data_IF_867416493260
#
_entry.id   IF_867416493260
#
_cell.length_a   1.000
_cell.length_b   1.000
_cell.length_c   1.000
_cell.angle_alpha   90.00
_cell.angle_beta   90.00
_cell.angle_gamma   90.00
#
_symmetry.space_group_name_H-M   'P 1'
#
loop_
_entity.id
_entity.type
_entity.pdbx_description
1 polymer ?
#
# COMPACT_ATOMS: atom_id res chain seq x y z
N UNK A 1 11.69 16.89 23.79
CA UNK A 1 11.56 15.86 24.79
C UNK A 1 10.65 15.15 24.72
N UNK A 2 10.62 13.77 23.93
CA UNK A 2 9.49 12.83 23.37
C UNK A 2 8.97 12.05 24.56
N UNK A 3 7.43 12.66 25.03
CA UNK A 3 6.86 11.78 26.07
C UNK A 3 7.35 10.35 25.54
N UNK A 4 6.98 9.92 26.79
CA UNK A 4 7.01 8.50 26.81
C UNK A 4 5.63 7.74 26.31
N UNK A 5 4.76 8.27 26.36
CA UNK A 5 3.56 7.46 25.58
C UNK A 5 3.34 8.71 24.38
N UNK A 6 3.45 8.12 23.06
CA UNK A 6 2.59 8.50 21.99
C UNK A 6 1.22 7.69 21.53
N UNK A 7 0.11 8.18 22.16
CA UNK A 7 -0.80 7.30 22.00
C UNK A 7 -1.39 7.91 20.36
N UNK A 8 -1.89 6.76 19.57
CA UNK A 8 -2.06 6.74 17.92
C UNK A 8 -2.93 5.82 18.33
N UNK A 9 -4.04 6.28 17.41
CA UNK A 9 -5.18 5.38 17.22
C UNK A 9 -5.65 4.95 15.11
N UNK A 10 -4.19 4.74 14.87
CA UNK A 10 -4.56 4.46 13.26
C UNK A 10 -5.61 3.53 13.07
N UNK A 11 -6.30 4.12 11.98
CA UNK A 11 -7.54 3.60 11.32
C UNK A 11 -7.15 3.12 9.76
N UNK A 12 -6.82 2.01 10.11
CA UNK A 12 -6.46 1.64 8.60
C UNK A 12 -7.63 1.21 7.83
N UNK A 13 -7.58 1.50 6.63
CA UNK A 13 -8.93 0.95 5.07
C UNK A 13 -7.79 0.34 4.17
N UNK A 14 -8.14 -0.74 4.25
CA UNK A 14 -7.46 -1.56 3.02
C UNK A 14 -8.86 -1.85 1.80
N UNK A 15 -8.24 -1.26 0.63
CA UNK A 15 -8.77 -2.27 -0.61
C UNK A 15 -7.81 -3.42 -1.42
N UNK A 16 -7.98 -4.90 -2.08
CA UNK A 16 -7.42 -5.27 -2.67
C UNK A 16 -8.26 -6.22 -3.64
N UNK A 17 -8.04 -5.96 -4.83
CA UNK A 17 -8.41 -6.77 -5.71
C UNK A 17 -7.60 -7.58 -6.65
N UNK A 18 -7.51 -8.93 -6.21
CA UNK A 18 -6.75 -9.73 -7.16
C UNK A 18 -7.71 -10.54 -8.59
N UNK A 19 -7.12 -10.89 -9.70
CA UNK A 19 -7.58 -11.13 -11.10
C UNK A 19 -6.40 -12.05 -11.30
N UNK A 20 -5.44 -12.74 -10.70
CA UNK A 20 -4.58 -13.13 -11.43
C UNK A 20 -4.86 -14.73 -11.62
N UNK A 21 -4.57 -15.28 -12.36
CA UNK A 21 -5.34 -16.70 -13.08
C UNK A 21 -4.57 -18.05 -12.08
N UNK A 22 -3.39 -17.67 -11.31
CA UNK A 22 -3.16 -18.68 -11.02
C UNK A 22 -1.74 -17.76 -9.39
N UNK A 23 -2.29 -18.36 -8.26
CA UNK A 23 -1.37 -17.79 -7.48
C UNK A 23 0.20 -18.11 -7.31
N UNK A 24 0.19 -19.11 -7.64
CA UNK A 24 1.80 -19.87 -8.30
C UNK A 24 2.99 -19.87 -9.34
N UNK A 25 2.21 -19.42 -9.97
CA UNK A 25 2.59 -18.88 -11.65
C UNK A 25 1.30 -18.33 -12.43
N UNK A 26 1.59 -16.88 -12.01
CA UNK A 26 0.67 -15.79 -12.82
C UNK A 26 1.13 -15.60 -14.12
N UNK A 27 0.34 -16.02 -14.93
CA UNK A 27 0.66 -16.21 -16.54
C UNK A 27 0.23 -14.78 -17.22
N UNK A 28 -1.45 -14.21 -16.75
CA UNK A 28 -2.14 -13.53 -17.00
C UNK A 28 -2.86 -12.81 -15.64
N UNK A 29 -3.13 -11.72 -15.60
CA UNK A 29 -4.24 -11.09 -14.38
C UNK A 29 -3.08 -9.71 -13.60
N UNK A 30 -4.16 -9.29 -12.73
CA UNK A 30 -3.28 -7.80 -12.56
C UNK A 30 -4.16 -7.92 -10.90
N UNK A 31 -2.75 -7.88 -9.89
CA UNK A 31 -2.85 -7.86 -8.59
C UNK A 31 -2.85 -6.01 -8.37
N UNK A 32 -4.10 -5.64 -7.45
CA UNK A 32 -4.02 -4.52 -7.18
C UNK A 32 -4.67 -4.42 -5.02
N UNK A 33 -3.47 -3.41 -5.35
CA UNK A 33 -3.89 -3.40 -3.59
C UNK A 33 -3.59 -1.93 -2.93
N UNK A 34 -4.37 -1.20 -2.20
CA UNK A 34 -4.92 0.29 -1.73
C UNK A 34 -5.07 0.23 -0.49
N UNK A 35 -3.62 0.57 -0.09
CA UNK A 35 -3.90 0.30 1.70
C UNK A 35 -3.80 2.10 1.93
N UNK A 36 -4.89 2.45 2.85
CA UNK A 36 -5.04 3.82 3.30
C UNK A 36 -4.87 3.36 5.18
N UNK A 37 -3.65 4.47 5.85
CA UNK A 37 -3.75 4.60 6.97
C UNK A 37 -3.60 5.86 7.49
N UNK A 38 -4.24 6.20 8.37
CA UNK A 38 -4.96 7.44 8.77
C UNK A 38 -5.22 7.74 10.25
N UNK A 39 -3.98 8.15 11.04
CA UNK A 39 -4.23 8.38 12.83
C UNK A 39 -4.51 9.95 12.57
N UNK A 40 -6.09 10.09 12.66
CA UNK A 40 -7.03 11.18 13.19
C UNK A 40 -7.01 11.31 14.86
N UNK A 41 -6.58 10.84 15.96
CA UNK A 41 -6.63 10.49 17.07
C UNK A 41 -4.93 10.24 17.74
N UNK A 42 -4.53 11.14 18.52
CA UNK A 42 -3.57 10.76 19.05
C UNK A 42 -2.26 12.28 19.29
N UNK A 43 -1.03 12.21 19.49
CA UNK A 43 0.20 12.50 19.19
C UNK A 43 0.77 12.71 17.88
N UNK A 44 0.32 11.77 17.47
CA UNK A 44 0.96 11.43 16.12
C UNK A 44 0.32 11.31 15.30
N UNK A 45 -0.62 12.17 14.63
CA UNK A 45 -1.23 12.56 13.20
C UNK A 45 -0.24 12.59 12.29
N UNK A 46 -0.88 11.04 10.88
CA UNK A 46 -0.24 10.96 9.82
C UNK A 46 -1.14 10.42 9.12
N UNK A 47 -0.99 10.75 7.90
CA UNK A 47 -2.10 9.97 6.72
C UNK A 47 -0.61 9.36 5.91
N UNK A 48 -1.23 8.17 5.39
CA UNK A 48 0.11 6.88 4.47
C UNK A 48 -0.93 6.71 3.77
N UNK A 49 -0.88 6.85 2.10
CA UNK A 49 -2.07 5.77 1.16
C UNK A 49 -0.46 4.76 0.98
N UNK A 50 -0.72 3.98 0.34
CA UNK A 50 0.59 3.02 -0.13
C UNK A 50 -0.42 2.07 -1.47
N UNK A 51 -0.21 2.26 -2.49
CA UNK A 51 -0.78 1.72 -3.71
C UNK A 51 0.06 0.94 -4.16
N UNK A 52 -0.07 -0.89 -4.60
CA UNK A 52 0.51 -2.01 -5.11
C UNK A 52 -0.45 -2.20 -6.20
N UNK A 53 0.08 -1.93 -7.42
CA UNK A 53 -0.37 -2.64 -8.46
C UNK A 53 0.95 -3.29 -9.05
N UNK A 54 0.59 -4.58 -9.77
CA UNK A 54 0.94 -5.56 -10.49
C UNK A 54 0.49 -5.93 -11.70
N UNK A 55 0.87 -6.39 -12.80
CA UNK A 55 -0.06 -6.66 -14.04
C UNK A 55 0.83 -7.57 -14.97
N UNK A 56 0.28 -8.80 -15.21
CA UNK A 56 0.97 -9.76 -15.75
C UNK A 56 0.48 -9.85 -17.27
N UNK A 57 0.96 -9.59 -18.13
CA UNK A 57 1.03 -9.85 -19.71
C UNK A 57 1.32 -10.94 -20.21
N UNK A 58 0.97 -12.07 -21.08
CA UNK A 58 1.07 -13.02 -21.62
C UNK A 58 1.70 -12.35 -22.89
N UNK A 59 2.73 -11.97 -23.42
CA UNK A 59 3.15 -11.74 -24.76
C UNK A 59 3.44 -13.02 -25.29
N UNK A 60 3.73 -14.12 -24.87
CA UNK A 60 3.56 -15.49 -25.79
C UNK A 60 3.54 -16.63 -24.88
N UNK A 61 3.31 -17.85 -25.57
CA UNK A 61 2.66 -18.94 -24.29
C UNK A 61 3.77 -19.63 -23.80
N UNK A 62 5.28 -18.74 -24.29
CA UNK A 62 6.13 -19.15 -23.20
C UNK A 62 7.41 -18.19 -22.62
N UNK A 63 6.52 -16.95 -22.77
CA UNK A 63 7.19 -15.64 -21.99
C UNK A 63 6.08 -14.33 -21.27
N UNK A 64 5.77 -14.13 -20.38
CA UNK A 64 5.29 -13.46 -19.53
C UNK A 64 6.05 -12.13 -19.06
N UNK A 65 5.06 -11.05 -19.24
CA UNK A 65 5.55 -9.82 -18.94
C UNK A 65 5.15 -9.50 -17.52
N UNK A 66 5.87 -9.27 -16.35
CA UNK A 66 5.55 -8.95 -15.12
C UNK A 66 5.67 -7.61 -15.15
N UNK A 67 4.90 -6.38 -14.71
CA UNK A 67 4.85 -5.48 -14.26
C UNK A 67 4.50 -4.87 -13.05
N UNK A 68 5.41 -4.41 -11.51
CA UNK A 68 5.23 -4.32 -10.58
C UNK A 68 5.12 -3.20 -10.73
N UNK A 69 4.61 -1.89 -9.46
CA UNK A 69 4.80 -0.63 -9.60
C UNK A 69 3.95 -0.22 -7.94
N UNK A 70 4.91 0.11 -7.33
CA UNK A 70 4.33 0.20 -5.82
C UNK A 70 5.08 2.06 -5.54
N UNK A 71 3.45 2.48 -4.79
CA UNK A 71 3.78 4.17 -4.92
C UNK A 71 3.24 4.34 -3.23
N UNK A 72 3.85 4.72 -2.68
CA UNK A 72 3.62 5.01 -1.49
C UNK A 72 3.79 6.77 -0.87
N UNK A 73 2.79 7.29 -0.18
CA UNK A 73 2.99 8.69 0.07
C UNK A 73 2.22 8.61 1.68
N UNK A 74 3.12 9.27 2.26
CA UNK A 74 2.83 9.47 3.36
C UNK A 74 3.32 10.92 3.99
N UNK A 75 2.24 11.74 4.66
CA UNK A 75 2.49 12.86 4.95
C UNK A 75 1.66 12.78 6.39
N UNK A 76 2.81 13.50 7.21
CA UNK A 76 2.75 14.06 8.86
C UNK A 76 1.59 15.09 8.82
N UNK A 77 0.33 14.77 9.52
CA UNK A 77 -0.48 16.20 9.72
C UNK A 77 -0.38 16.77 11.29
N UNK A 78 -0.58 17.87 10.90
CA UNK A 78 0.22 18.96 11.98
C UNK A 78 1.52 19.10 12.74
N UNK A 79 2.44 19.89 11.43
CA UNK A 79 3.43 19.87 11.92
C UNK A 79 4.98 19.82 12.86
N UNK A 80 4.59 18.59 13.00
CA UNK A 80 5.66 17.86 13.43
C UNK A 80 6.27 16.46 12.72
N UNK A 81 7.61 16.90 12.58
CA UNK A 81 8.24 15.68 11.66
C UNK A 81 8.09 14.31 11.76
N UNK A 82 7.62 13.59 10.85
CA UNK A 82 7.65 12.50 10.80
C UNK A 82 8.69 11.67 11.50
N UNK A 83 8.58 10.53 12.31
CA UNK A 83 9.52 9.60 13.30
C UNK A 83 9.99 8.82 11.98
#
# INVERSE_FOLDING_TARGET
QFGQHSNAVPLTVGWQRDSRDSIISPLKGRYQRVNLELSPLGDARFARLNLQFQQYFDITNKITLGVNSELGWGTGVAGRPYP
#
